data_IF_968754867632
#
_entry.id   IF_968754867632
#
_cell.length_a   1.000
_cell.length_b   1.000
_cell.length_c   1.000
_cell.angle_alpha   90.00
_cell.angle_beta   90.00
_cell.angle_gamma   90.00
#
_symmetry.space_group_name_H-M   'P 1'
#
loop_
_entity.id
_entity.type
_entity.pdbx_description
1 polymer ?
#
# COMPACT_ATOMS: atom_id res chain seq x y z
N UNK A 1 5.89 1.73 12.18
CA UNK A 1 7.72 1.19 13.00
C UNK A 1 7.12 1.09 14.52
N UNK A 2 7.57 0.38 14.89
CA UNK A 2 7.53 0.26 16.70
C UNK A 2 8.63 1.34 17.10
N UNK A 3 8.81 1.30 18.55
CA UNK A 3 9.46 2.34 19.29
C UNK A 3 11.37 1.90 18.93
N UNK A 4 11.31 0.40 19.16
CA UNK A 4 12.48 -0.50 18.55
C UNK A 4 12.94 0.38 17.42
N UNK A 5 11.97 0.02 16.09
CA UNK A 5 12.73 0.37 14.90
C UNK A 5 13.01 2.15 14.47
N UNK A 6 12.39 3.02 15.97
CA UNK A 6 12.32 4.38 15.72
C UNK A 6 14.25 4.50 16.47
N UNK A 7 13.92 3.82 17.55
CA UNK A 7 15.76 3.57 17.80
C UNK A 7 16.79 3.13 16.93
N UNK A 8 16.56 2.40 16.17
CA UNK A 8 17.57 1.48 15.49
C UNK A 8 17.76 2.70 14.10
N UNK A 9 16.67 3.68 13.90
CA UNK A 9 16.86 4.94 12.47
C UNK A 9 17.82 5.31 13.04
N UNK A 10 17.28 6.45 14.43
CA UNK A 10 18.37 7.15 15.42
C UNK A 10 20.24 6.33 15.01
N UNK A 11 20.00 5.12 15.72
CA UNK A 11 21.03 4.79 15.90
C UNK A 11 22.11 5.06 14.62
N UNK A 12 21.18 4.16 13.14
CA UNK A 12 21.80 4.65 11.85
C UNK A 12 22.28 5.93 11.25
N UNK A 13 21.15 6.89 11.75
CA UNK A 13 21.36 7.97 11.50
C UNK A 13 22.84 9.05 11.98
N UNK A 14 23.09 8.30 13.26
CA UNK A 14 23.78 8.96 13.59
C UNK A 14 25.66 8.14 12.95
N UNK A 15 25.65 7.03 13.26
CA UNK A 15 26.54 6.51 12.34
C UNK A 15 26.66 6.86 10.50
N UNK A 16 25.69 7.25 9.98
CA UNK A 16 25.73 7.88 8.84
C UNK A 16 26.33 9.38 9.09
N UNK A 17 25.94 10.34 10.03
CA UNK A 17 26.53 11.29 10.18
C UNK A 17 28.25 11.11 10.39
N UNK A 18 27.84 10.76 11.64
CA UNK A 18 29.42 9.91 11.73
C UNK A 18 30.45 9.73 10.44
N UNK A 19 30.54 9.62 9.63
CA UNK A 19 30.94 8.23 8.32
C UNK A 19 31.23 9.94 7.43
N UNK A 20 30.47 10.96 7.36
CA UNK A 20 30.74 12.08 6.79
C UNK A 20 31.35 13.18 7.58
N UNK A 21 31.95 12.89 8.98
CA UNK A 21 32.50 13.78 9.89
C UNK A 21 31.96 15.12 10.34
N UNK A 22 30.35 14.12 10.47
CA UNK A 22 29.62 15.41 10.54
C UNK A 22 29.28 15.51 12.28
N UNK A 23 28.60 16.11 13.01
CA UNK A 23 28.13 16.16 14.40
C UNK A 23 27.08 16.81 14.51
N UNK A 24 26.12 16.84 13.76
CA UNK A 24 24.92 16.63 13.77
C UNK A 24 23.49 16.22 12.67
N UNK A 25 22.69 15.50 13.44
CA UNK A 25 21.58 14.90 12.18
C UNK A 25 21.38 15.42 11.63
N UNK A 26 21.73 15.71 10.46
CA UNK A 26 20.51 15.85 8.97
C UNK A 26 19.32 15.36 8.80
N UNK A 27 18.28 15.82 8.37
CA UNK A 27 16.92 15.41 7.99
C UNK A 27 17.79 14.36 6.96
N UNK A 28 18.77 14.53 5.75
CA UNK A 28 18.69 13.48 4.37
C UNK A 28 19.51 12.37 5.51
N UNK A 29 20.28 12.55 5.86
CA UNK A 29 21.05 11.45 7.11
C UNK A 29 19.62 10.02 8.26
N UNK A 30 18.68 11.31 8.57
CA UNK A 30 17.39 10.41 8.95
C UNK A 30 16.37 9.47 8.08
N UNK A 31 16.61 10.23 6.70
CA UNK A 31 15.68 10.14 5.59
C UNK A 31 16.55 8.48 5.13
N UNK A 32 17.93 8.82 4.92
CA UNK A 32 18.79 7.14 4.53
C UNK A 32 18.70 6.70 5.73
N UNK A 33 18.62 6.55 6.98
CA UNK A 33 18.22 5.60 7.70
C UNK A 33 17.25 4.77 8.25
N UNK A 34 16.65 5.77 7.81
CA UNK A 34 15.19 5.13 7.79
C UNK A 34 14.67 3.96 6.33
N UNK A 35 15.42 4.49 5.57
CA UNK A 35 15.35 3.69 3.72
C UNK A 35 16.00 2.17 4.49
N UNK A 36 17.16 2.37 5.11
CA UNK A 36 17.64 1.28 5.63
C UNK A 36 17.28 0.59 6.45
N UNK A 37 16.90 1.17 7.35
CA UNK A 37 15.91 0.14 8.32
C UNK A 37 14.27 -0.71 7.67
N UNK A 38 13.96 -0.03 6.69
CA UNK A 38 12.74 -0.13 6.35
C UNK A 38 13.14 -1.13 5.27
N UNK A 39 13.69 -0.66 4.06
CA UNK A 39 14.00 -1.78 2.66
C UNK A 39 15.80 -2.07 2.86
N UNK A 40 16.90 -2.21 3.89
CA UNK A 40 17.74 -2.45 3.45
C UNK A 40 18.83 -1.39 3.34
N UNK A 41 20.57 -1.79 3.25
CA UNK A 41 21.46 -0.81 2.72
C UNK A 41 21.07 -0.99 1.12
N UNK A 42 21.51 -0.20 -0.02
CA UNK A 42 21.85 0.54 -1.08
C UNK A 42 22.42 -0.44 -1.33
N UNK A 43 21.83 -1.32 -2.59
CA UNK A 43 23.10 -2.15 -3.42
C UNK A 43 24.14 -1.30 -4.16
N UNK A 44 25.43 -1.70 -3.27
CA UNK A 44 26.32 -1.17 -4.02
C UNK A 44 27.29 -2.08 -5.24
N UNK A 45 27.13 -1.70 -6.49
CA UNK A 45 27.90 -2.36 -7.44
C UNK A 45 26.94 -3.36 -8.17
N UNK A 46 25.93 -3.46 -8.72
CA UNK A 46 24.73 -4.05 -9.54
C UNK A 46 24.95 -3.27 -10.42
N UNK A 47 25.63 -3.27 -11.84
CA UNK A 47 25.40 -2.41 -12.73
C UNK A 47 24.18 -3.11 -13.48
N UNK A 48 23.39 -2.23 -13.63
CA UNK A 48 21.79 -1.60 -13.58
C UNK A 48 21.82 -1.08 -15.18
N UNK A 49 21.10 -2.13 -16.43
CA UNK A 49 21.28 -1.82 -18.07
C UNK A 49 20.44 -0.43 -17.71
N UNK A 50 20.75 0.51 -18.80
CA UNK A 50 19.55 1.75 -18.75
C UNK A 50 18.14 1.22 -19.33
N UNK A 51 18.28 -0.18 -20.36
CA UNK A 51 16.73 -0.58 -20.22
C UNK A 51 16.20 -1.27 -18.80
N UNK A 52 16.89 -1.84 -17.73
CA UNK A 52 16.26 -2.27 -16.48
C UNK A 52 15.77 -1.08 -15.54
N UNK A 53 16.89 0.28 -16.05
CA UNK A 53 16.48 1.66 -15.22
C UNK A 53 15.02 1.62 -15.45
N UNK A 54 14.70 2.13 -17.10
CA UNK A 54 13.39 2.17 -17.70
C UNK A 54 12.38 1.44 -17.16
N UNK A 55 12.89 0.24 -16.86
CA UNK A 55 11.67 -0.41 -16.55
C UNK A 55 11.14 -0.33 -15.03
N UNK A 56 12.15 -0.41 -14.51
CA UNK A 56 12.03 -0.12 -12.88
C UNK A 56 11.03 1.23 -12.82
N UNK A 57 11.40 2.80 -13.45
CA UNK A 57 11.34 3.98 -13.00
C UNK A 57 9.44 3.43 -13.44
N UNK A 58 9.25 2.81 -14.92
CA UNK A 58 8.18 2.95 -15.16
C UNK A 58 7.24 2.05 -14.31
N UNK A 59 7.54 1.30 -13.65
CA UNK A 59 7.19 0.00 -12.51
C UNK A 59 6.64 1.10 -11.41
N UNK A 60 7.82 1.51 -10.70
CA UNK A 60 7.55 2.46 -9.71
C UNK A 60 6.76 3.65 -10.13
N UNK A 61 6.26 4.14 -10.94
CA UNK A 61 5.59 5.19 -11.91
C UNK A 61 4.25 4.48 -11.77
N UNK A 62 4.21 2.94 -12.40
CA UNK A 62 3.02 2.59 -12.21
C UNK A 62 1.97 2.43 -11.04
N UNK A 63 2.99 1.96 -9.70
CA UNK A 63 2.08 2.16 -8.57
C UNK A 63 1.76 3.62 -7.97
N UNK A 64 2.69 4.34 -8.22
CA UNK A 64 2.64 5.79 -7.81
C UNK A 64 1.39 6.55 -8.54
N UNK A 65 1.02 6.04 -9.69
CA UNK A 65 -0.28 6.88 -10.44
C UNK A 65 -1.31 6.51 -10.49
N UNK A 66 -1.08 4.80 -9.87
CA UNK A 66 -2.46 3.95 -9.49
C UNK A 66 -2.62 4.35 -8.26
N UNK A 67 -2.22 4.85 -6.96
CA UNK A 67 -2.44 5.17 -5.90
C UNK A 67 -2.74 6.82 -5.85
N UNK A 68 -2.35 7.55 -7.05
CA UNK A 68 -2.73 8.92 -7.07
C UNK A 68 -3.93 9.31 -7.51
N UNK A 69 -4.61 8.23 -8.36
CA UNK A 69 -5.76 8.48 -9.37
C UNK A 69 -6.72 7.64 -8.64
N UNK A 70 -6.85 6.87 -7.22
CA UNK A 70 -7.61 6.38 -6.55
C UNK A 70 -7.85 7.37 -5.17
N UNK A 71 -9.34 7.20 -4.97
CA UNK A 71 -9.54 7.86 -3.39
C UNK A 71 -9.56 7.04 -2.17
N UNK A 72 -9.58 5.60 -2.39
CA UNK A 72 -9.27 4.97 -1.09
C UNK A 72 -7.52 4.24 -0.67
N UNK A 73 -7.04 5.23 -1.01
CA UNK A 73 -5.71 4.47 -0.55
C UNK A 73 -4.79 5.72 -0.29
N UNK A 74 -4.01 5.50 0.24
CA UNK A 74 -3.04 6.17 0.66
C UNK A 74 -2.23 7.32 -0.09
N UNK A 75 -2.12 8.29 0.01
CA UNK A 75 -1.17 8.71 -1.58
C UNK A 75 0.91 8.16 -1.04
N UNK A 76 1.42 8.28 -1.91
CA UNK A 76 3.02 8.16 -1.96
C UNK A 76 3.68 9.66 -1.80
N UNK A 77 3.99 9.17 -0.94
CA UNK A 77 5.06 10.34 -0.47
C UNK A 77 6.06 10.29 -1.53
N UNK A 78 6.70 9.31 -1.33
CA UNK A 78 8.32 8.72 -1.82
C UNK A 78 7.63 7.98 -2.85
N UNK A 79 8.91 7.91 -3.77
CA UNK A 79 9.01 6.94 -4.77
C UNK A 79 10.42 7.33 -5.14
N UNK A 80 10.99 5.65 -5.57
CA UNK A 80 12.80 5.52 -5.64
C UNK A 80 12.88 4.53 -6.61
N UNK A 81 13.66 4.86 -7.53
CA UNK A 81 14.41 3.56 -8.73
C UNK A 81 16.05 2.76 -7.85
N UNK A 82 16.28 3.54 -6.56
CA UNK A 82 17.29 3.05 -6.24
C UNK A 82 17.21 1.57 -5.62
N UNK A 83 17.89 0.45 -6.02
CA UNK A 83 17.94 -0.48 -6.14
C UNK A 83 18.25 -0.76 -3.82
N UNK A 84 16.93 -1.11 -2.99
CA UNK A 84 17.26 -1.79 -1.78
C UNK A 84 17.19 -3.42 -1.48
N UNK A 85 18.29 -3.56 -0.71
CA UNK A 85 18.00 -5.06 -0.20
C UNK A 85 17.35 -6.11 -1.39
N UNK A 86 16.74 -6.89 -1.36
CA UNK A 86 16.02 -7.47 -2.53
C UNK A 86 15.02 -7.01 -3.79
N UNK A 87 14.84 -5.49 -3.52
CA UNK A 87 14.12 -4.43 -4.37
C UNK A 87 14.44 -3.62 -5.50
N UNK A 88 14.16 -3.71 -6.73
CA UNK A 88 14.67 -2.77 -7.48
C UNK A 88 14.31 -1.37 -7.30
N UNK A 89 13.13 -1.05 -6.98
CA UNK A 89 13.16 0.45 -6.22
C UNK A 89 11.64 0.48 -5.69
N UNK A 90 11.12 0.91 -4.99
CA UNK A 90 9.85 1.34 -4.21
C UNK A 90 8.68 2.09 -4.33
N UNK A 91 7.73 2.56 -4.22
CA UNK A 91 6.99 3.21 -3.92
C UNK A 91 6.13 3.20 -2.43
N UNK A 92 6.57 4.67 -1.35
CA UNK A 92 6.64 4.26 -0.15
C UNK A 92 5.04 5.30 0.07
N UNK A 93 4.11 4.58 0.62
CA UNK A 93 2.81 5.28 0.58
C UNK A 93 2.83 5.97 2.08
N UNK A 94 2.50 6.96 2.50
CA UNK A 94 2.20 6.83 4.19
C UNK A 94 0.67 7.21 4.70
N UNK A 95 0.66 6.35 5.55
CA UNK A 95 -0.64 6.22 6.50
C UNK A 95 -0.87 7.67 7.39
N UNK A 96 -1.90 8.45 6.73
CA UNK A 96 -1.65 10.21 7.79
C UNK A 96 -2.56 9.60 9.44
N UNK A 97 -3.13 8.64 9.34
CA UNK A 97 -4.06 7.88 10.33
C UNK A 97 -3.41 6.55 11.14
N UNK A 98 -3.17 6.09 12.34
CA UNK A 98 -2.98 4.98 12.63
C UNK A 98 -4.83 4.16 12.59
N UNK A 99 -4.54 3.47 11.41
CA UNK A 99 -6.03 3.12 10.82
C UNK A 99 -6.02 1.58 11.15
N UNK A 100 -6.57 1.44 12.15
CA UNK A 100 -7.26 -0.29 12.56
C UNK A 100 -7.94 -1.01 12.06
N UNK A 101 -9.15 -0.20 11.36
CA UNK A 101 -9.80 -0.82 10.64
C UNK A 101 -10.20 -0.80 8.80
N UNK A 102 -10.04 -1.54 7.68
CA UNK A 102 -10.16 -1.40 6.22
C UNK A 102 -10.89 -1.36 5.83
N UNK A 103 -11.79 -1.07 4.92
CA UNK A 103 -13.10 -1.30 4.04
C UNK A 103 -12.42 -2.29 2.72
N UNK A 104 -13.66 -2.94 2.50
CA UNK A 104 -13.17 -3.64 1.23
C UNK A 104 -12.86 -2.82 0.45
N UNK A 105 -13.46 -1.63 -0.06
CA UNK A 105 -12.61 -1.12 -1.20
C UNK A 105 -11.74 -0.17 -1.07
N UNK A 106 -11.13 0.07 0.36
CA UNK A 106 -9.70 0.21 0.78
C UNK A 106 -8.71 -0.66 0.40
N UNK A 107 -9.40 -1.92 0.68
CA UNK A 107 -8.50 -3.46 0.45
C UNK A 107 -8.45 -3.51 -1.19
N UNK A 108 -9.07 -3.59 -2.12
CA UNK A 108 -9.29 -3.59 -3.37
C UNK A 108 -8.41 -2.61 -4.05
N UNK A 109 -8.36 -1.15 -3.78
CA UNK A 109 -7.43 0.40 -3.91
C UNK A 109 -5.94 -0.36 -3.84
N UNK A 110 -5.90 -0.86 -2.77
CA UNK A 110 -4.58 -1.57 -2.53
C UNK A 110 -4.02 -2.97 -2.96
N UNK A 111 -4.96 -3.02 -3.52
CA UNK A 111 -4.71 -4.52 -4.98
C UNK A 111 -4.57 -3.88 -6.08
N UNK A 112 -5.35 -2.95 -6.48
CA UNK A 112 -5.02 -1.96 -7.43
C UNK A 112 -3.77 -1.26 -7.94
N UNK A 113 -3.18 -1.05 -6.96
CA UNK A 113 -1.99 -0.01 -6.28
C UNK A 113 -0.99 -1.23 -6.87
N UNK A 114 -1.15 -2.65 -5.82
CA UNK A 114 0.13 -3.84 -5.85
C UNK A 114 0.05 -4.28 -7.73
N UNK A 115 -0.67 -4.19 -8.38
CA UNK A 115 -1.03 -4.37 -9.68
C UNK A 115 -0.46 -3.11 -10.52
N UNK A 116 -0.10 -2.39 -10.58
CA UNK A 116 0.32 -1.00 -11.02
C UNK A 116 1.74 -0.91 -11.97
N UNK A 117 2.17 -1.60 -10.77
CA UNK A 117 3.82 -1.86 -11.42
C UNK A 117 3.60 -2.82 -13.05
N UNK A 118 3.11 -3.89 -12.60
CA UNK A 118 2.81 -4.68 -13.71
C UNK A 118 2.14 -4.40 -14.78
N UNK A 119 0.93 -3.36 -14.34
CA UNK A 119 0.21 -2.94 -15.52
C UNK A 119 0.99 -2.04 -16.14
N UNK A 120 1.68 -1.40 -16.08
CA UNK A 120 3.08 -0.25 -16.48
C UNK A 120 3.60 -0.92 -17.16
N UNK A 121 4.16 -2.36 -16.87
CA UNK A 121 5.19 -2.75 -17.81
C UNK A 121 4.45 -3.18 -18.89
N UNK A 122 3.17 -3.77 -18.98
CA UNK A 122 2.70 -4.42 -19.63
C UNK A 122 2.37 -3.53 -21.11
N UNK A 123 1.73 -2.30 -20.43
CA UNK A 123 1.36 -1.06 -21.07
C UNK A 123 2.04 -0.19 -22.13
N UNK A 124 3.97 -0.07 -21.75
CA UNK A 124 4.84 0.73 -21.81
C UNK A 124 6.02 -0.25 -23.08
N UNK A 125 6.12 -1.87 -22.43
CA UNK A 125 7.10 -2.65 -22.91
C UNK A 125 6.33 -3.87 -23.91
N UNK A 126 5.29 -4.45 -23.33
CA UNK A 126 4.62 -5.21 -24.16
C UNK A 126 4.59 -6.39 -23.30
N UNK A 127 4.95 -6.65 -22.66
CA UNK A 127 5.63 -7.68 -21.49
C UNK A 127 6.08 -7.59 -20.35
N UNK A 128 5.54 -8.17 -19.27
CA UNK A 128 5.86 -8.14 -17.40
C UNK A 128 6.82 -8.37 -17.59
N UNK A 129 8.18 -8.59 -16.62
CA UNK A 129 8.84 -9.12 -15.97
C UNK A 129 8.90 -9.41 -14.54
N UNK A 130 10.23 -10.32 -14.17
CA UNK A 130 9.70 -10.98 -13.15
C UNK A 130 10.03 -9.94 -11.60
N UNK A 131 10.10 -8.41 -11.70
CA UNK A 131 9.76 -7.80 -10.98
C UNK A 131 8.71 -7.49 -10.10
N UNK A 132 7.90 -7.46 -10.66
CA UNK A 132 6.20 -7.57 -10.39
C UNK A 132 6.16 -9.10 -9.25
N UNK A 133 7.25 -9.84 -8.88
CA UNK A 133 6.56 -11.52 -8.00
C UNK A 133 6.45 -10.89 -6.80
N UNK A 134 7.22 -9.95 -6.31
CA UNK A 134 6.36 -9.31 -4.71
C UNK A 134 5.57 -9.18 -4.63
N UNK A 135 4.63 -8.09 -5.36
CA UNK A 135 3.60 -7.37 -5.41
C UNK A 135 2.50 -8.59 -5.74
N UNK A 136 2.41 -9.54 -6.67
CA UNK A 136 1.39 -10.51 -6.89
C UNK A 136 1.52 -11.30 -5.22
N UNK A 137 2.87 -11.62 -5.01
CA UNK A 137 2.76 -12.44 -3.70
C UNK A 137 1.66 -11.45 -2.27
N UNK A 138 1.85 -10.50 -2.33
CA UNK A 138 1.39 -9.32 -1.47
C UNK A 138 -0.36 -9.18 -1.61
N UNK A 139 -0.38 -9.01 -3.17
CA UNK A 139 -1.56 -8.97 -3.42
C UNK A 139 -2.92 -10.07 -3.21
N UNK A 140 -1.99 -11.52 -3.40
CA UNK A 140 -2.53 -12.72 -3.06
C UNK A 140 -2.74 -12.57 -1.74
N UNK A 141 -1.82 -12.19 -0.89
CA UNK A 141 -2.21 -12.47 0.42
C UNK A 141 -3.20 -11.33 1.02
N UNK A 142 -3.62 -10.06 -0.04
CA UNK A 142 -4.46 -9.47 0.72
C UNK A 142 -5.74 -9.65 0.37
N UNK A 143 -5.87 -10.10 -0.89
CA UNK A 143 -7.02 -10.87 -1.79
C UNK A 143 -7.79 -12.00 -1.22
N UNK A 144 -6.86 -13.10 -0.32
CA UNK A 144 -7.08 -13.75 0.66
C UNK A 144 -7.43 -13.67 1.77
N UNK A 145 -6.69 -12.89 2.33
CA UNK A 145 -7.53 -11.84 3.80
C UNK A 145 -8.81 -11.71 3.33
N UNK A 146 -9.13 -10.64 2.48
CA UNK A 146 -10.76 -10.37 2.01
C UNK A 146 -11.34 -11.24 2.10
N UNK A 147 -11.11 -12.60 1.63
CA UNK A 147 -11.93 -13.72 1.33
C UNK A 147 -12.08 -14.45 2.46
N UNK A 148 -11.48 -14.94 2.77
CA UNK A 148 -10.97 -16.02 4.31
C UNK A 148 -11.35 -15.86 5.41
N UNK A 149 -10.89 -14.14 5.92
CA UNK A 149 -11.24 -13.43 6.96
C UNK A 149 -11.99 -12.54 7.10
N UNK A 150 -12.06 -11.57 6.32
CA UNK A 150 -13.00 -10.71 6.43
C UNK A 150 -14.26 -10.83 6.05
N UNK A 151 -14.68 -11.96 5.15
CA UNK A 151 -15.99 -12.36 4.52
C UNK A 151 -16.74 -11.47 3.29
N UNK A 152 -16.01 -10.61 2.74
CA UNK A 152 -16.47 -9.57 1.87
C UNK A 152 -16.55 -10.13 0.71
N UNK A 153 -16.55 -11.33 0.35
CA UNK A 153 -17.18 -12.57 -0.84
C UNK A 153 -18.71 -12.56 -0.59
N UNK A 154 -19.17 -12.07 -1.64
CA UNK A 154 -20.72 -12.60 -1.24
C UNK A 154 -21.29 -13.89 -1.63
N UNK A 155 -20.48 -14.43 -2.58
CA UNK A 155 -20.32 -15.94 -2.98
C UNK A 155 -20.01 -17.22 -1.60
N UNK A 156 -18.98 -16.77 -1.12
CA UNK A 156 -18.37 -16.91 -0.11
C UNK A 156 -19.21 -16.64 1.09
N UNK A 157 -19.79 -15.61 1.94
CA UNK A 157 -20.60 -15.22 2.74
C UNK A 157 -19.67 -14.51 3.59
N UNK A 158 -20.40 -14.15 4.81
CA UNK A 158 -19.45 -13.94 5.98
C UNK A 158 -19.10 -14.75 7.05
N UNK A 159 -18.59 -15.97 6.59
CA UNK A 159 -17.19 -16.86 6.70
C UNK A 159 -16.43 -16.57 7.18
N UNK A 160 -15.26 -17.14 8.44
CA UNK A 160 -14.18 -17.37 8.26
C UNK A 160 -13.47 -18.35 7.94
N UNK A 161 -12.87 -18.84 7.01
CA UNK A 161 -12.28 -20.24 6.34
C UNK A 161 -10.72 -20.14 6.64
N UNK A 162 -10.32 -21.48 6.94
CA UNK A 162 -8.92 -21.84 7.68
C UNK A 162 -8.87 -21.51 9.20
N UNK A 163 -7.67 -21.84 9.63
CA UNK A 163 -7.74 -22.34 11.12
C UNK A 163 -7.10 -21.04 11.67
N UNK A 164 -7.54 -20.89 12.75
CA UNK A 164 -7.08 -20.42 13.99
C UNK A 164 -5.60 -20.29 14.27
N UNK A 165 -4.30 -19.12 13.77
CA UNK A 165 -3.34 -19.50 14.28
C UNK A 165 -3.24 -18.67 15.38
N UNK A 166 -3.39 -19.97 16.43
CA UNK A 166 -3.27 -19.89 17.99
C UNK A 166 -2.92 -20.89 18.65
N UNK A 167 -3.41 -22.20 18.14
CA UNK A 167 -3.55 -23.41 19.07
C UNK A 167 -1.92 -23.85 19.00
N UNK A 168 -1.53 -23.95 20.22
CA UNK A 168 -0.05 -24.26 20.17
C UNK A 168 -0.26 -25.89 20.57
N UNK A 169 -1.09 -26.67 20.59
CA UNK A 169 -1.47 -28.04 20.79
C UNK A 169 -2.17 -28.53 19.03
N UNK A 170 -2.18 -27.74 18.09
CA UNK A 170 -2.17 -28.35 16.87
C UNK A 170 -0.76 -28.69 16.27
N UNK A 171 0.08 -28.02 16.74
CA UNK A 171 1.07 -28.49 15.69
C UNK A 171 1.72 -29.76 15.95
N UNK A 172 1.14 -30.74 17.19
CA UNK A 172 1.78 -31.72 17.50
C UNK A 172 1.01 -33.04 16.65
N UNK A 173 -0.02 -33.00 15.92
CA UNK A 173 -0.98 -33.37 15.05
C UNK A 173 -0.50 -33.55 13.59
N UNK A 174 0.40 -34.21 13.12
CA UNK A 174 1.06 -33.76 11.54
C UNK A 174 -0.35 -33.74 10.35
N UNK A 175 -0.03 -32.37 9.67
CA UNK A 175 -1.06 -32.48 8.22
C UNK A 175 -2.55 -31.79 8.72
N UNK A 176 -2.22 -30.02 8.82
CA UNK A 176 -3.51 -29.56 9.31
C UNK A 176 -4.39 -29.45 7.78
N UNK A 177 -5.54 -30.28 8.46
CA UNK A 177 -6.53 -30.36 7.60
C UNK A 177 -7.42 -29.01 7.46
N UNK A 178 -7.28 -28.69 6.18
CA UNK A 178 -8.21 -27.72 5.79
C UNK A 178 -9.77 -27.99 6.26
N UNK A 179 -10.36 -26.82 6.97
CA UNK A 179 -11.22 -27.06 7.66
C UNK A 179 -13.36 -26.37 6.85
N UNK A 180 -12.06 -26.78 4.99
CA UNK A 180 -13.47 -26.25 4.28
C UNK A 180 -13.50 -27.84 3.41
N UNK A 181 -14.65 -27.63 2.39
CA UNK A 181 -14.78 -28.68 1.61
C UNK A 181 -14.32 -28.02 0.48
N UNK A 182 -13.49 -29.16 -0.59
CA UNK A 182 -13.10 -29.02 -2.25
C UNK A 182 -13.59 -27.65 -2.86
N UNK A 183 -15.34 -27.82 -2.59
CA UNK A 183 -15.96 -27.05 -3.21
C UNK A 183 -15.55 -25.55 -2.96
N UNK A 184 -15.76 -25.39 -1.21
CA UNK A 184 -15.50 -23.72 -1.16
C UNK A 184 -13.66 -23.71 -1.43
N UNK A 185 -12.81 -24.63 -1.68
CA UNK A 185 -11.48 -24.39 -1.90
C UNK A 185 -11.31 -23.87 -3.43
N UNK A 186 -11.98 -24.81 -4.36
CA UNK A 186 -12.58 -24.33 -5.72
C UNK A 186 -13.00 -22.30 -5.41
N UNK A 187 -13.70 -22.02 -5.19
CA UNK A 187 -14.23 -20.87 -4.95
C UNK A 187 -13.58 -19.99 -4.46
N UNK A 188 -12.95 -20.43 -3.35
CA UNK A 188 -11.71 -19.19 -2.97
C UNK A 188 -10.86 -18.84 -3.98
N UNK A 189 -10.22 -19.84 -4.49
CA UNK A 189 -9.45 -20.07 -5.66
C UNK A 189 -9.93 -19.39 -6.81
N UNK A 190 -11.18 -19.34 -7.75
CA UNK A 190 -11.81 -18.75 -8.48
C UNK A 190 -12.25 -17.52 -8.07
N UNK A 191 -12.53 -16.48 -6.99
CA UNK A 191 -12.74 -15.23 -6.49
C UNK A 191 -11.36 -14.45 -6.12
N UNK A 192 -10.52 -15.56 -6.14
CA UNK A 192 -9.15 -14.77 -5.74
C UNK A 192 -8.22 -14.43 -7.30
N UNK A 193 -8.60 -15.40 -8.10
CA UNK A 193 -8.18 -14.35 -9.12
C UNK A 193 -9.24 -13.71 -9.88
N UNK A 194 -10.45 -13.96 -9.54
CA UNK A 194 -11.20 -12.39 -10.20
C UNK A 194 -10.71 -11.26 -9.45
N UNK A 195 -10.68 -11.47 -8.04
CA UNK A 195 -10.05 -10.14 -7.37
C UNK A 195 -9.18 -9.34 -7.89
N UNK A 196 -8.21 -9.85 -8.57
CA UNK A 196 -6.24 -9.79 -9.20
C UNK A 196 -6.57 -9.99 -10.54
N UNK A 197 -7.30 -9.96 -11.50
CA UNK A 197 -7.80 -9.67 -12.57
C UNK A 197 -8.29 -8.32 -12.53
N UNK A 198 -9.37 -7.98 -11.61
CA UNK A 198 -9.83 -7.31 -12.22
C UNK A 198 -9.47 -5.88 -11.24
N UNK A 199 -8.42 -5.75 -10.42
CA UNK A 199 -7.48 -4.76 -10.13
C UNK A 199 -6.34 -4.61 -11.31
N UNK A 200 -5.79 -5.61 -11.75
CA UNK A 200 -4.99 -5.30 -12.58
C UNK A 200 -6.09 -4.87 -14.03
N UNK A 201 -6.60 -5.10 -14.25
CA UNK A 201 -7.89 -4.37 -15.57
C UNK A 201 -7.92 -2.68 -15.03
N UNK A 202 -8.51 -2.71 -13.74
CA UNK A 202 -8.32 -1.28 -13.12
C UNK A 202 -7.27 -0.09 -13.35
N UNK A 203 -6.16 -0.93 -12.95
CA UNK A 203 -4.57 -0.71 -12.41
C UNK A 203 -4.44 0.03 -14.27
N UNK A 204 -4.29 -1.04 -14.93
CA UNK A 204 -4.25 -1.26 -16.37
C UNK A 204 -5.00 0.61 -17.46
N UNK A 205 -6.40 0.96 -16.76
CA UNK A 205 -7.08 1.27 -16.97
C UNK A 205 -6.82 2.82 -16.68
N UNK A 206 -6.64 3.15 -15.17
CA UNK A 206 -5.89 4.41 -14.66
C UNK A 206 -4.45 4.81 -15.75
N UNK A 207 -3.67 3.48 -15.78
CA UNK A 207 -2.38 3.98 -16.70
C UNK A 207 -2.71 4.55 -17.79
N UNK A 208 -3.36 3.64 -18.76
CA UNK A 208 -3.85 3.75 -20.44
C UNK A 208 -4.41 5.31 -20.21
N UNK A 209 -5.84 5.67 -19.68
CA UNK A 209 -6.14 6.93 -19.49
C UNK A 209 -4.82 7.99 -18.96
N UNK A 210 -4.59 8.16 -17.99
CA UNK A 210 -3.28 8.87 -17.98
C UNK A 210 -1.97 8.61 -18.15
N UNK A 211 -1.90 8.34 -19.25
CA UNK A 211 -0.51 7.97 -20.20
C UNK A 211 0.44 9.06 -19.81
N UNK A 212 0.26 10.48 -20.09
CA UNK A 212 0.80 10.84 -20.19
C UNK A 212 1.42 11.45 -18.38
N UNK A 213 0.77 11.46 -18.01
CA UNK A 213 1.72 11.11 -16.20
C UNK A 213 2.61 10.69 -16.06
N UNK A 214 2.32 9.54 -16.37
CA UNK A 214 3.02 7.86 -16.65
C UNK A 214 4.48 8.52 -16.80
N UNK A 215 4.90 8.65 -18.31
CA UNK A 215 5.73 9.07 -18.72
C UNK A 215 6.18 10.16 -18.19
N UNK A 216 6.10 11.53 -17.97
CA UNK A 216 6.86 12.82 -16.83
C UNK A 216 6.89 11.71 -15.53
N UNK A 217 6.60 11.09 -14.91
CA UNK A 217 6.66 10.82 -13.98
C UNK A 217 8.23 9.88 -13.99
N UNK A 218 7.98 8.86 -15.49
CA UNK A 218 9.72 7.89 -14.99
C UNK A 218 10.08 8.60 -15.97
N UNK A 219 10.14 9.51 -16.61
CA UNK A 219 11.25 10.76 -17.32
C UNK A 219 12.12 11.62 -15.84
N UNK A 220 11.27 11.93 -15.19
CA UNK A 220 11.76 12.78 -13.87
C UNK A 220 12.50 11.63 -12.80
N UNK A 221 12.01 10.42 -12.68
CA UNK A 221 12.69 9.14 -11.83
C UNK A 221 13.90 8.84 -12.79
N UNK A 222 14.17 8.88 -13.84
CA UNK A 222 15.44 8.46 -14.67
C UNK A 222 16.44 9.70 -14.84
N UNK A 223 16.06 11.01 -14.13
CA UNK A 223 16.76 12.03 -14.24
C UNK A 223 17.27 11.86 -12.66
N UNK A 224 16.38 12.23 -11.62
CA UNK A 224 16.45 11.87 -10.55
C UNK A 224 17.05 10.78 -9.42
N UNK A 225 16.38 10.04 -9.88
CA UNK A 225 16.32 8.47 -9.07
C UNK A 225 15.30 8.51 -8.14
N UNK A 226 14.89 9.37 -6.83
CA UNK A 226 14.20 10.13 -6.45
C UNK A 226 13.26 10.69 -6.47
N UNK A 227 11.98 10.99 -6.04
CA UNK A 227 11.16 11.99 -6.33
C UNK A 227 10.35 11.92 -4.86
N UNK A 228 9.70 13.09 -3.91
CA UNK A 228 9.02 13.21 -2.68
C UNK A 228 7.51 14.01 -3.40
N UNK A 229 6.90 13.90 -2.06
CA UNK A 229 5.40 14.66 -1.98
C UNK A 229 5.46 15.30 -2.87
N UNK A 230 6.30 16.70 -2.98
CA UNK A 230 6.18 18.27 -3.75
C UNK A 230 6.96 18.20 -4.73
N UNK A 231 6.85 17.12 -5.56
CA UNK A 231 7.58 16.54 -7.35
C UNK A 231 5.95 15.96 -7.66
N UNK A 232 5.81 14.67 -6.65
CA UNK A 232 4.40 14.02 -7.44
C UNK A 232 3.54 15.07 -7.31
N UNK A 233 3.33 15.85 -6.27
CA UNK A 233 2.00 17.00 -6.45
C UNK A 233 2.00 18.00 -7.93
N UNK A 234 3.50 18.06 -8.10
CA UNK A 234 3.35 19.11 -9.26
C UNK A 234 3.22 18.12 -10.76
N UNK A 235 4.04 17.07 -10.35
CA UNK A 235 3.69 16.26 -11.90
C UNK A 235 2.39 15.46 -11.90
N UNK A 236 1.82 15.80 -11.07
CA UNK A 236 0.25 15.00 -10.88
C UNK A 236 -0.75 16.00 -10.99
N UNK A 237 -0.26 16.91 -10.73
CA UNK A 237 -1.59 18.42 -10.97
C UNK A 237 -2.42 18.04 -11.96
N UNK A 238 -3.73 18.09 -11.53
CA UNK A 238 -5.00 17.85 -12.81
C UNK A 238 -5.68 16.75 -12.39
N UNK A 239 -4.85 15.73 -12.00
CA UNK A 239 -5.52 14.70 -11.18
C UNK A 239 -6.79 14.37 -10.54
N UNK A 240 -7.81 14.27 -10.98
CA UNK A 240 -8.82 14.26 -9.73
C UNK A 240 -9.13 12.49 -9.73
N UNK A 241 -8.69 12.15 -7.89
CA UNK A 241 -9.34 11.07 -7.52
C UNK A 241 -10.30 10.69 -8.06
N UNK A 242 -10.32 9.13 -8.49
CA UNK A 242 -11.68 8.63 -8.76
C UNK A 242 -12.46 7.11 -7.66
N UNK A 243 -13.17 6.60 -7.64
CA UNK A 243 -13.75 5.63 -6.70
C UNK A 243 -13.18 4.32 -7.43
N UNK A 244 -12.63 3.06 -6.68
CA UNK A 244 -12.56 1.76 -7.22
C UNK A 244 -13.42 1.69 -7.96
N UNK A 245 -13.25 0.40 -8.84
CA UNK A 245 -14.21 -0.53 -9.56
C UNK A 245 -14.86 -0.94 -8.73
N UNK A 246 -16.69 -1.37 -8.55
CA UNK A 246 -17.08 -1.89 -7.99
C UNK A 246 -16.60 -3.32 -7.80
N UNK A 247 -16.03 -3.73 -7.09
CA UNK A 247 -15.38 -4.76 -6.35
C UNK A 247 -16.13 -6.38 -6.54
N UNK A 248 -17.32 -6.12 -6.49
CA UNK A 248 -18.80 -7.24 -7.03
C UNK A 248 -19.58 -6.77 -7.71
N UNK A 249 -19.88 -6.30 -8.86
CA UNK A 249 -21.03 -5.75 -9.45
C UNK A 249 -22.08 -6.94 -10.31
N UNK A 250 -23.25 -6.02 -9.73
CA UNK A 250 -24.55 -6.86 -9.76
C UNK A 250 -24.90 -7.28 -8.51
N UNK A 251 -24.20 -6.91 -7.09
CA UNK A 251 -25.18 -7.03 -5.65
C UNK A 251 -25.30 -6.43 -5.36
N UNK A 252 -25.55 -5.05 -5.77
CA UNK A 252 -26.10 -3.56 -4.86
C UNK A 252 -27.19 -3.85 -3.30
N UNK A 253 -27.77 -5.09 -4.31
CA UNK A 253 -29.52 -5.58 -3.41
C UNK A 253 -28.77 -5.96 -2.07
N UNK A 254 -27.80 -6.59 -2.12
CA UNK A 254 -27.41 -7.61 -0.79
C UNK A 254 -26.33 -6.35 0.40
N UNK A 255 -25.58 -5.39 -0.54
CA UNK A 255 -24.70 -4.64 0.14
C UNK A 255 -24.98 -3.18 -0.22
N UNK A 256 -26.36 -2.75 0.03
CA UNK A 256 -27.10 -0.90 -0.46
C UNK A 256 -25.51 -0.37 -0.23
N UNK A 257 -25.51 0.44 -1.25
CA UNK A 257 -24.25 1.84 -0.32
C UNK A 257 -24.99 3.11 0.23
N UNK A 258 -26.18 2.76 -0.23
CA UNK A 258 -27.05 4.33 0.32
C UNK A 258 -28.45 3.19 0.98
N UNK A 259 -28.33 3.94 2.13
CA UNK A 259 -29.50 3.14 3.08
C UNK A 259 -30.52 4.43 3.23
N UNK A 260 -30.11 5.29 2.90
CA UNK A 260 -30.61 7.12 3.33
C UNK A 260 -30.33 7.45 4.75
N UNK A 261 -29.62 7.38 5.58
CA UNK A 261 -29.13 7.35 6.89
C UNK A 261 -27.79 7.54 7.39
N UNK A 262 -27.38 8.69 7.38
CA UNK A 262 -26.14 9.49 8.00
C UNK A 262 -26.06 8.80 9.06
N UNK A 263 -24.48 8.18 9.55
CA UNK A 263 -24.38 8.18 10.48
C UNK A 263 -24.67 9.38 11.77
N UNK A 264 -24.21 8.98 13.07
CA UNK A 264 -24.10 10.12 14.17
C UNK A 264 -22.86 10.73 14.34
N UNK A 265 -22.74 11.99 13.81
CA UNK A 265 -21.47 12.47 14.20
C UNK A 265 -20.73 12.69 15.52
N UNK A 266 -19.73 12.60 15.01
CA UNK A 266 -18.34 12.64 16.19
C UNK A 266 -18.53 14.00 16.71
N UNK A 267 -18.08 13.66 18.06
CA UNK A 267 -18.36 15.55 18.79
C UNK A 267 -16.57 16.39 18.01
N UNK A 268 -16.00 15.86 17.43
CA UNK A 268 -14.96 16.46 16.40
C UNK A 268 -15.47 16.95 15.26
N UNK A 269 -16.20 16.29 14.35
CA UNK A 269 -16.90 16.34 13.29
C UNK A 269 -18.33 17.59 13.72
N UNK A 270 -19.01 17.44 14.83
CA UNK A 270 -19.87 18.88 15.70
C UNK A 270 -19.15 20.05 15.72
N UNK A 271 -17.71 19.37 16.58
CA UNK A 271 -17.11 21.09 16.47
C UNK A 271 -16.63 21.48 15.22
N UNK A 272 -16.19 20.53 14.18
CA UNK A 272 -15.84 21.77 12.91
C UNK A 272 -17.26 22.40 12.59
N UNK A 273 -18.30 21.88 12.59
CA UNK A 273 -19.57 22.57 11.76
C UNK A 273 -19.83 23.95 12.41
N UNK A 274 -19.40 23.30 13.74
CA UNK A 274 -20.21 24.79 14.37
C UNK A 274 -19.12 26.25 14.83
N UNK A 275 -17.85 25.45 13.84
CA UNK A 275 -16.23 26.42 13.85
C UNK A 275 -15.78 26.39 15.50
N UNK A 276 -16.16 25.31 16.49
CA UNK A 276 -15.47 25.45 17.83
C UNK A 276 -13.85 24.82 17.63
N UNK A 277 -13.60 25.10 18.83
CA UNK A 277 -12.15 25.11 19.19
C UNK A 277 -12.58 23.11 19.13
N UNK A 278 -11.07 22.11 18.41
CA UNK A 278 -11.29 20.64 18.69
C UNK A 278 -10.88 20.48 19.51
N UNK A 279 -12.08 19.85 19.95
CA UNK A 279 -11.64 18.90 21.12
C UNK A 279 -9.86 18.27 21.60
N UNK A 280 -8.89 18.75 22.62
CA UNK A 280 -8.16 17.99 22.76
C UNK A 280 -7.73 16.93 22.46
N UNK A 281 -6.77 16.76 21.57
CA UNK A 281 -6.74 14.92 22.00
C UNK A 281 -6.12 14.58 22.99
N UNK A 282 -6.47 14.07 23.89
CA UNK A 282 -6.33 13.07 25.10
C UNK A 282 -4.49 12.45 24.55
N UNK A 283 -4.00 12.43 25.49
CA UNK A 283 -2.70 11.93 25.18
C UNK A 283 -2.45 11.05 26.31
N UNK A 284 -1.61 9.97 26.24
CA UNK A 284 -1.52 9.02 27.33
C UNK A 284 -0.77 10.12 28.27
N UNK A 285 0.18 10.67 28.62
CA UNK A 285 0.17 11.63 29.16
C UNK A 285 -0.47 12.65 30.27
N UNK A 286 -1.82 12.39 29.43
CA UNK A 286 -2.90 13.13 30.35
C UNK A 286 -3.67 12.33 31.26
N UNK A 287 -3.79 11.18 30.41
CA UNK A 287 -3.99 9.67 31.39
C UNK A 287 -3.05 9.81 32.76
N UNK A 288 -2.30 9.55 32.45
CA UNK A 288 -1.55 9.48 33.73
C UNK A 288 -1.33 10.51 34.86
N UNK A 289 -2.15 11.93 34.01
CA UNK A 289 -2.00 13.05 35.51
C UNK A 289 -3.78 12.74 36.29
N UNK A 290 -4.37 12.13 35.88
CA UNK A 290 -6.05 11.88 36.31
C UNK A 290 -6.10 10.52 37.17
N UNK A 291 -4.13 9.89 38.08
CA UNK A 291 -4.65 9.18 38.45
C UNK A 291 -2.99 9.43 39.95
N UNK A 292 -3.14 10.70 40.50
CA UNK A 292 -2.78 11.21 41.59
C UNK A 292 -3.01 11.03 42.41
#
# INVERSE_FOLDING_TARGET
MSGADLANVLNEAALLTARIGGNVITYDALEEATDRVVGGPRRQGKIISEHEKKVTAYHEGGHTLSAWALKDIERVYKVTILARGRTGGHAMTSQEDDKGMYTRDELFSRLVFAMGGRAAEELVFGAPTTGASSDIENATKIARSMLTEYGFSPDLGTVKYGKEQGDPFSQMGGGGSIDYSDEVASKIDEQMRYLLERAHEQAYDILRSNRHYLDKLAEALLERETLRRPDLERIFDGIEPREAFDVFPGEDDRFPRQIGYAPVKTPVELAKERGEELPKRMTLLDLSLIHI
#
